data_IF_277681796979
#
_entry.id   IF_277681796979
#
_cell.length_a   1.000
_cell.length_b   1.000
_cell.length_c   1.000
_cell.angle_alpha   90.00
_cell.angle_beta   90.00
_cell.angle_gamma   90.00
#
_symmetry.space_group_name_H-M   'P 1'
#
loop_
_entity.id
_entity.type
_entity.pdbx_description
1 polymer ?
#
# COMPACT_ATOMS: atom_id res chain seq x y z
N UNK A 1 14.35 6.90 -6.00
CA UNK A 1 13.22 5.76 -5.63
C UNK A 1 13.36 5.58 -4.35
N UNK A 2 12.05 5.84 -3.31
CA UNK A 2 12.29 5.81 -2.01
C UNK A 2 12.32 3.92 -2.05
N UNK A 3 12.99 3.93 -1.56
CA UNK A 3 12.40 2.28 -0.88
C UNK A 3 11.94 2.40 0.43
N UNK A 4 11.19 1.59 1.08
CA UNK A 4 10.14 1.52 1.93
C UNK A 4 10.85 2.27 3.21
N UNK A 5 11.52 2.40 3.39
CA UNK A 5 13.07 2.44 4.22
C UNK A 5 12.55 4.55 4.39
N UNK A 6 12.88 5.04 3.50
CA UNK A 6 13.09 6.22 3.38
C UNK A 6 11.39 6.50 3.83
N UNK A 7 9.86 6.20 4.05
CA UNK A 7 8.89 6.46 4.12
C UNK A 7 8.36 6.10 5.81
N UNK A 8 9.66 5.53 5.89
CA UNK A 8 9.57 5.67 7.99
C UNK A 8 9.81 7.04 8.62
N UNK A 9 9.95 7.89 7.78
CA UNK A 9 9.56 9.26 8.93
C UNK A 9 8.21 9.85 8.57
N UNK A 10 7.36 9.00 7.68
CA UNK A 10 5.93 9.73 7.60
C UNK A 10 4.97 8.69 6.53
N UNK A 11 4.46 8.11 7.63
CA UNK A 11 3.38 6.65 7.66
C UNK A 11 3.13 6.10 5.96
N UNK A 12 2.12 5.37 6.09
CA UNK A 12 1.72 4.75 4.57
C UNK A 12 1.18 5.05 4.25
N UNK A 13 1.48 4.53 2.47
CA UNK A 13 0.35 4.99 1.62
C UNK A 13 -1.23 4.95 1.81
N UNK A 14 -1.57 5.77 2.05
CA UNK A 14 -3.59 5.42 2.47
C UNK A 14 -4.42 4.94 0.97
N UNK A 15 -3.42 4.23 0.49
CA UNK A 15 -4.39 3.59 -0.68
C UNK A 15 -3.13 2.35 -1.21
N UNK A 16 -2.76 1.51 -0.51
CA UNK A 16 -2.38 0.45 0.13
C UNK A 16 -3.29 -0.55 -0.91
N UNK A 17 -2.89 -1.23 -1.97
CA UNK A 17 -3.46 -2.13 -2.90
C UNK A 17 -2.50 -2.68 -3.75
N UNK A 18 -2.85 -3.84 -4.40
CA UNK A 18 -1.80 -4.67 -5.01
C UNK A 18 -0.96 -4.24 -6.09
N UNK A 19 -2.51 -3.37 -6.89
CA UNK A 19 -1.60 -2.42 -8.02
C UNK A 19 -0.62 -1.44 -8.05
N UNK A 20 -0.43 -1.30 -6.32
CA UNK A 20 0.61 -0.19 -5.61
C UNK A 20 1.99 -0.91 -4.98
N UNK A 21 1.79 -2.58 -5.13
CA UNK A 21 2.92 -3.20 -5.20
C UNK A 21 3.75 -3.87 -5.80
N UNK A 22 4.74 -3.45 -6.62
CA UNK A 22 5.58 -4.06 -7.65
C UNK A 22 6.90 -4.88 -7.35
N UNK A 23 7.47 -5.18 -7.98
CA UNK A 23 8.99 -6.12 -7.44
C UNK A 23 9.45 -5.28 -8.44
N UNK A 24 11.26 -5.02 -7.80
CA UNK A 24 12.05 -5.24 -8.53
C UNK A 24 12.77 -5.90 -9.17
N UNK A 25 13.76 -6.03 -9.88
CA UNK A 25 14.35 -6.99 -10.81
C UNK A 25 15.09 -8.43 -10.09
N UNK A 26 15.19 -7.70 -8.39
CA UNK A 26 15.80 -8.82 -7.68
C UNK A 26 14.44 -9.51 -6.97
N UNK A 27 13.26 -9.26 -7.15
CA UNK A 27 12.17 -10.00 -6.84
C UNK A 27 11.76 -9.00 -5.43
N UNK A 28 12.48 -7.87 -4.88
CA UNK A 28 11.81 -7.46 -3.66
C UNK A 28 10.86 -6.22 -4.19
N UNK A 29 10.02 -6.49 -2.66
CA UNK A 29 8.67 -5.70 -3.08
C UNK A 29 9.09 -3.70 -2.87
N UNK A 30 8.27 -3.21 -4.32
CA UNK A 30 8.94 -1.98 -3.81
C UNK A 30 7.03 -1.46 -3.47
N UNK A 31 6.84 -0.50 -3.10
CA UNK A 31 5.70 0.41 -2.98
C UNK A 31 5.70 2.02 -3.79
N UNK A 32 4.64 2.05 -4.97
CA UNK A 32 4.50 2.99 -5.36
C UNK A 32 3.53 3.96 -5.17
N UNK A 33 3.04 4.86 -5.97
CA UNK A 33 2.04 5.70 -5.87
C UNK A 33 1.90 6.32 -4.63
N UNK A 34 2.13 7.26 -3.96
CA UNK A 34 2.81 7.79 -3.16
C UNK A 34 1.64 9.22 -3.11
N UNK A 35 0.81 9.49 -3.58
CA UNK A 35 -0.06 10.63 -4.33
C UNK A 35 -1.44 11.10 -3.40
N UNK A 36 -1.44 10.01 -2.52
CA UNK A 36 -2.31 10.14 -1.35
C UNK A 36 -1.80 10.28 -0.03
N UNK A 37 -0.10 10.08 0.38
CA UNK A 37 0.19 10.31 1.72
C UNK A 37 -0.01 11.38 2.04
N UNK A 38 0.02 11.93 3.31
CA UNK A 38 0.04 13.10 4.16
C UNK A 38 0.85 12.98 5.26
N UNK A 39 1.59 14.06 4.94
CA UNK A 39 2.91 14.67 5.64
C UNK A 39 2.37 15.75 6.97
N UNK A 40 3.14 15.67 7.66
CA UNK A 40 3.17 16.69 9.14
C UNK A 40 1.90 15.58 10.19
N UNK A 41 1.33 14.49 10.06
CA UNK A 41 0.27 14.18 10.99
C UNK A 41 1.19 13.67 12.02
N UNK A 42 1.76 14.60 13.09
CA UNK A 42 2.16 14.00 14.44
C UNK A 42 1.76 12.31 15.19
N UNK A 43 2.41 12.08 15.57
CA UNK A 43 2.34 10.65 16.22
C UNK A 43 1.36 10.84 17.15
N UNK A 44 0.17 9.95 17.06
CA UNK A 44 -0.99 9.92 17.65
C UNK A 44 -2.65 10.80 16.97
N UNK A 45 -1.43 11.48 15.46
CA UNK A 45 -2.45 12.76 14.85
C UNK A 45 -3.35 12.18 14.59
N UNK A 46 -4.64 12.86 14.01
CA UNK A 46 -6.05 12.06 13.15
C UNK A 46 -6.03 13.12 11.86
N UNK A 47 -6.86 12.08 11.54
CA UNK A 47 -7.49 12.75 9.51
C UNK A 47 -8.97 12.06 9.60
N UNK A 48 -9.38 13.08 8.57
CA UNK A 48 -11.01 13.05 8.61
C UNK A 48 -11.46 12.88 7.09
N UNK A 49 -10.59 12.44 5.94
CA UNK A 49 -10.30 12.95 4.45
C UNK A 49 -11.15 11.30 4.16
N UNK A 50 -12.06 11.71 3.23
CA UNK A 50 -12.55 10.36 2.75
C UNK A 50 -11.50 10.37 1.19
N UNK A 51 -10.93 9.03 1.27
CA UNK A 51 -10.17 8.93 -0.07
C UNK A 51 -9.06 7.63 0.21
N UNK A 52 -9.20 6.88 -1.20
CA UNK A 52 -8.65 5.43 -0.77
C UNK A 52 -9.66 4.57 -1.97
N UNK A 53 -9.17 3.47 -2.72
CA UNK A 53 -9.93 2.36 -2.88
C UNK A 53 -11.11 1.69 -2.20
N UNK A 54 -12.37 2.13 -2.98
CA UNK A 54 -13.12 1.36 -2.16
C UNK A 54 -13.59 -0.05 -1.32
N UNK A 55 -13.03 -1.13 -1.89
CA UNK A 55 -12.62 -2.69 -0.91
C UNK A 55 -11.81 -2.62 -0.60
N UNK A 56 -11.17 -1.50 0.23
CA UNK A 56 -9.78 -1.37 0.94
C UNK A 56 -10.30 -0.53 1.97
N UNK A 57 -11.11 0.48 2.32
CA UNK A 57 -11.82 1.30 2.98
C UNK A 57 -11.94 0.76 4.18
N UNK A 58 -10.96 1.37 5.41
CA UNK A 58 -11.34 0.99 6.60
C UNK A 58 -12.76 1.35 6.86
N UNK A 59 -13.37 0.50 8.34
CA UNK A 59 -14.97 0.91 8.61
C UNK A 59 -14.96 2.48 9.02
N UNK A 60 -13.74 2.73 9.66
CA UNK A 60 -14.03 4.02 10.87
C UNK A 60 -13.45 4.94 9.57
N UNK A 61 -13.55 5.38 8.10
CA UNK A 61 -13.43 5.72 7.04
C UNK A 61 -14.79 5.87 6.70
N UNK A 62 -15.51 4.63 6.19
CA UNK A 62 -16.77 4.54 5.31
C UNK A 62 -17.61 5.28 6.77
N UNK A 63 -17.98 4.99 8.09
CA UNK A 63 -18.43 6.09 8.91
C UNK A 63 -18.11 7.54 8.93
N UNK A 64 -17.23 7.58 8.27
CA UNK A 64 -16.53 9.47 8.61
C UNK A 64 -16.26 9.94 9.81
N UNK A 65 -15.31 8.85 10.64
CA UNK A 65 -14.72 9.04 11.93
C UNK A 65 -13.44 9.34 11.86
N UNK A 66 -12.88 10.46 12.62
CA UNK A 66 -11.62 10.85 12.59
C UNK A 66 -11.16 9.49 12.79
N UNK A 67 -9.89 9.12 12.06
CA UNK A 67 -9.03 8.06 11.88
C UNK A 67 -7.45 8.25 12.09
N UNK A 68 -7.10 7.11 12.98
CA UNK A 68 -5.41 7.48 13.03
C UNK A 68 -4.45 6.42 11.79
N UNK A 69 -3.30 6.36 11.84
CA UNK A 69 -2.66 5.65 11.38
C UNK A 69 -3.01 3.66 11.38
N UNK A 70 -3.83 3.70 12.16
CA UNK A 70 -3.99 1.80 12.13
C UNK A 70 -5.04 2.02 10.67
N UNK A 71 -5.59 2.45 9.67
CA UNK A 71 -6.31 2.64 8.38
C UNK A 71 -5.28 1.56 7.90
N UNK A 72 -3.97 1.62 8.07
CA UNK A 72 -2.99 1.47 7.17
C UNK A 72 -3.22 0.00 7.18
N UNK A 73 -3.02 -0.64 8.76
CA UNK A 73 -2.78 -2.09 8.87
C UNK A 73 -4.13 -2.74 8.35
N UNK A 74 -5.36 -1.95 8.25
CA UNK A 74 -6.64 -2.43 8.03
C UNK A 74 -6.43 -3.22 6.33
N UNK A 75 -5.89 -1.98 5.53
CA UNK A 75 -5.09 -2.02 4.23
C UNK A 75 -4.29 -2.96 3.64
N UNK A 76 -3.33 -3.64 4.72
CA UNK A 76 -2.43 -4.26 4.83
C UNK A 76 -3.16 -5.94 4.77
N UNK A 77 -4.09 -5.94 6.09
CA UNK A 77 -5.35 -7.03 6.14
C UNK A 77 -6.14 -7.39 4.64
N UNK A 78 -6.26 -6.24 4.36
CA UNK A 78 -6.84 -6.82 2.58
C UNK A 78 -6.29 -6.97 1.99
N UNK A 79 -4.87 -6.28 1.68
CA UNK A 79 -3.64 -6.97 0.86
C UNK A 79 -3.46 -8.41 0.80
N UNK A 80 -3.35 -8.92 2.35
CA UNK A 80 -2.84 -10.25 2.86
C UNK A 80 -3.60 -11.07 2.55
N UNK A 81 -5.38 -10.63 2.92
CA UNK A 81 -6.41 -12.05 2.69
C UNK A 81 -6.42 -12.02 0.72
N UNK A 82 -6.12 -10.87 0.04
CA UNK A 82 -6.26 -11.17 -1.40
C UNK A 82 -5.02 -11.72 -1.62
N UNK A 83 -4.00 -11.71 -1.51
CA UNK A 83 -2.85 -12.47 -1.43
C UNK A 83 -3.00 -14.27 -1.67
N UNK A 84 -3.91 -14.47 -0.84
CA UNK A 84 -4.42 -15.93 -0.37
C UNK A 84 -5.37 -16.10 -1.05
N UNK A 85 -6.46 -15.83 -0.65
CA UNK A 85 -7.85 -15.88 -1.62
C UNK A 85 -8.04 -15.61 -2.73
N UNK A 86 -7.64 -14.69 -3.60
CA UNK A 86 -7.86 -14.21 -4.93
C UNK A 86 -8.54 -12.57 -5.15
N UNK A 87 -9.43 -12.06 -4.27
CA UNK A 87 -10.37 -11.19 -3.92
C UNK A 87 -10.08 -10.72 -2.87
N UNK A 88 -10.48 -9.18 -2.48
CA UNK A 88 -10.71 -8.58 -0.64
C UNK A 88 -11.95 -9.49 -0.59
N UNK A 89 -11.71 -9.29 1.14
CA UNK A 89 -12.37 -10.09 2.24
C UNK A 89 -13.84 -9.71 2.38
N UNK A 90 -14.57 -8.31 2.01
CA UNK A 90 -15.69 -7.88 1.58
C UNK A 90 -16.07 -7.98 0.51
N UNK A 91 -15.87 -8.06 -0.30
CA UNK A 91 -15.85 -8.02 -2.18
C UNK A 91 -17.34 -8.06 -2.32
N UNK A 92 -18.25 -6.92 -3.11
CA UNK A 92 -19.00 -7.44 -3.50
C UNK A 92 -19.06 -6.05 -4.92
N UNK A 93 -19.99 -6.71 -6.25
CA UNK A 93 -20.29 -6.32 -7.22
C UNK A 93 -21.40 -4.70 -6.75
N UNK A 94 -21.85 -5.20 -5.61
CA UNK A 94 -22.14 -3.22 -5.40
C UNK A 94 -21.93 -2.85 -4.54
N UNK A 95 -21.76 -1.52 -4.59
CA UNK A 95 -20.78 -0.63 -3.74
C UNK A 95 -21.74 -0.83 -2.13
N UNK A 96 -23.09 -0.65 -2.10
CA UNK A 96 -23.62 -0.34 -1.25
C UNK A 96 -23.81 -1.88 0.11
N UNK A 97 -23.50 -3.05 -1.31
CA UNK A 97 -23.59 -4.14 -0.41
C UNK A 97 -21.99 -4.51 0.35
N UNK A 98 -20.97 -4.29 -0.61
CA UNK A 98 -19.44 -3.78 0.15
C UNK A 98 -19.20 -3.70 1.21
N UNK A 99 -20.16 -2.06 0.91
CA UNK A 99 -20.01 -1.11 2.61
C UNK A 99 -20.99 -1.73 3.50
N UNK A 100 -21.71 -2.10 3.50
CA UNK A 100 -22.41 -3.26 4.57
C UNK A 100 -21.37 -4.19 4.60
N UNK A 101 -20.77 -5.14 4.20
CA UNK A 101 -20.11 -6.28 4.36
C UNK A 101 -18.87 -5.51 5.18
N UNK A 102 -18.27 -4.18 4.81
CA UNK A 102 -17.05 -4.00 5.38
C UNK A 102 -17.26 -3.51 7.05
N UNK A 103 -18.76 -3.14 6.97
CA UNK A 103 -18.75 -2.73 8.42
C UNK A 103 -19.74 -3.87 9.07
N UNK A 104 -20.38 -5.00 8.67
CA UNK A 104 -20.85 -6.05 9.81
C UNK A 104 -20.43 -7.31 8.87
N UNK A 105 -20.13 -7.74 8.18
CA UNK A 105 -20.05 -9.12 7.49
C UNK A 105 -18.67 -9.88 8.54
N UNK A 106 -18.85 -10.99 9.11
CA UNK A 106 -18.21 -11.56 9.47
C UNK A 106 -16.81 -11.84 8.23
N UNK A 107 -15.65 -11.83 9.15
CA UNK A 107 -14.47 -12.00 8.40
C UNK A 107 -14.24 -13.77 7.68
N UNK A 108 -14.43 -14.36 6.67
CA UNK A 108 -14.57 -15.87 6.48
C UNK A 108 -13.10 -16.49 5.72
N UNK A 109 -12.82 -17.28 6.34
CA UNK A 109 -11.25 -17.81 5.84
C UNK A 109 -11.33 -19.16 5.66
N UNK A 110 -10.86 -19.81 4.49
CA UNK A 110 -10.57 -21.35 4.36
C UNK A 110 -10.31 -21.87 5.38
N UNK A 111 -10.27 -23.51 5.19
CA UNK A 111 -10.03 -24.04 6.27
C UNK A 111 -7.92 -24.60 5.81
N UNK A 112 -7.84 -24.27 4.40
CA UNK A 112 -6.11 -24.17 4.04
C UNK A 112 -5.48 -23.00 4.73
N UNK A 113 -6.12 -22.02 4.78
CA UNK A 113 -5.27 -20.96 5.94
C UNK A 113 -4.78 -21.35 6.83
N UNK A 114 -3.49 -21.53 7.04
CA UNK A 114 -2.14 -21.66 8.25
C UNK A 114 -3.12 -20.66 9.59
N UNK A 115 -2.86 -21.52 10.49
CA UNK A 115 -3.49 -21.01 12.00
C UNK A 115 -2.81 -19.46 12.27
N UNK A 116 -1.67 -19.10 12.08
CA UNK A 116 -0.98 -18.15 12.36
C UNK A 116 -1.32 -17.01 10.88
N UNK A 117 -1.12 -17.08 9.80
CA UNK A 117 -2.64 -16.53 8.57
C UNK A 117 -3.44 -16.10 9.47
N UNK A 118 -4.36 -16.79 9.99
CA UNK A 118 -5.87 -16.92 10.47
C UNK A 118 -5.54 -15.89 11.02
N UNK A 119 -4.56 -16.32 12.54
CA UNK A 119 -4.85 -14.91 13.06
C UNK A 119 -4.59 -13.39 13.11
N UNK A 120 -3.56 -13.60 12.31
CA UNK A 120 -2.87 -12.37 11.52
C UNK A 120 -3.94 -11.42 11.11
N UNK A 121 -4.54 -12.36 10.01
CA UNK A 121 -5.78 -11.69 9.83
C UNK A 121 -6.92 -11.21 10.23
N UNK A 122 -7.36 -11.75 11.49
CA UNK A 122 -8.04 -11.46 12.40
C UNK A 122 -7.62 -10.01 12.96
N UNK A 123 -6.67 -10.35 13.45
CA UNK A 123 -5.97 -8.88 14.43
C UNK A 123 -5.62 -7.77 13.08
N UNK A 124 -5.52 -8.04 12.40
CA UNK A 124 -5.65 -6.31 11.20
C UNK A 124 -6.60 -6.39 10.45
N UNK A 125 -7.82 -7.03 10.26
CA UNK A 125 -9.57 -6.94 9.87
C UNK A 125 -10.24 -6.81 10.52
N UNK A 126 -9.78 -6.41 12.09
CA UNK A 126 -10.04 -6.01 13.42
C UNK A 126 -11.11 -4.55 13.22
N UNK A 127 -12.41 -5.12 12.79
CA UNK A 127 -13.30 -3.45 12.74
C UNK A 127 -13.51 -2.37 13.62
N UNK A 128 -13.08 -2.78 14.86
CA UNK A 128 -12.86 -1.68 16.18
C UNK A 128 -11.51 -1.65 16.50
N UNK A 129 -11.07 -0.29 15.55
CA UNK A 129 -9.91 0.39 15.43
C UNK A 129 -8.96 0.43 16.61
N UNK A 130 -9.58 0.35 18.16
CA UNK A 130 -8.97 0.35 18.78
C UNK A 130 -8.35 -1.01 19.57
N UNK A 131 -8.95 -1.95 18.71
CA UNK A 131 -8.47 -3.31 19.10
C UNK A 131 -7.73 -3.75 18.14
N UNK A 132 -7.43 -3.31 16.88
CA UNK A 132 -6.56 -3.75 16.00
C UNK A 132 -5.32 -3.65 16.12
N UNK A 133 -4.84 -4.95 15.64
CA UNK A 133 -3.09 -4.98 15.35
C UNK A 133 -2.39 -3.71 14.83
N UNK A 134 -1.35 -2.86 15.18
CA UNK A 134 -0.64 -1.34 15.14
C UNK A 134 -1.33 -0.35 15.37
N UNK A 135 -2.34 -0.52 16.42
CA UNK A 135 -2.82 0.44 16.75
C UNK A 135 -2.48 1.02 18.31
N UNK A 136 -1.67 0.44 18.83
CA UNK A 136 -0.80 1.51 20.15
C UNK A 136 0.66 1.16 19.84
N UNK A 137 1.34 0.18 19.15
CA UNK A 137 2.44 0.11 19.08
C UNK A 137 3.04 -0.04 17.69
N UNK A 138 1.93 0.42 16.95
CA UNK A 138 2.58 0.57 15.33
C UNK A 138 3.32 -0.90 14.80
N UNK A 139 4.30 -0.43 13.98
CA UNK A 139 4.56 -1.84 13.62
C UNK A 139 5.71 -2.91 14.48
N UNK A 140 5.84 -2.25 15.74
CA UNK A 140 6.26 -3.49 16.66
C UNK A 140 5.55 -4.51 16.89
N UNK A 141 4.04 -4.19 17.16
CA UNK A 141 3.10 -5.34 16.86
C UNK A 141 3.16 -6.23 15.88
N UNK A 142 3.32 -5.95 15.44
CA UNK A 142 3.54 -6.64 13.88
C UNK A 142 4.72 -7.87 13.97
N UNK A 143 5.90 -7.05 13.97
CA UNK A 143 7.05 -7.52 14.18
C UNK A 143 7.18 -8.77 15.22
N UNK A 144 6.44 -8.50 15.90
CA UNK A 144 6.16 -9.53 17.48
C UNK A 144 5.20 -10.81 17.13
N UNK A 145 4.17 -10.62 15.84
CA UNK A 145 3.48 -11.30 15.38
C UNK A 145 3.89 -12.52 15.49
N UNK A 146 3.01 -13.89 15.47
CA UNK A 146 3.51 -14.73 15.52
C UNK A 146 4.08 -15.75 13.95
N UNK A 147 3.01 -14.70 12.83
CA UNK A 147 3.16 -15.33 11.85
C UNK A 147 4.78 -14.83 10.97
N UNK A 148 5.61 -13.73 11.42
CA UNK A 148 6.18 -13.38 11.34
C UNK A 148 7.61 -14.12 11.93
N UNK A 149 7.13 -15.03 12.76
CA UNK A 149 8.63 -15.54 13.81
C UNK A 149 10.12 -16.26 12.52
N UNK A 150 9.89 -16.52 11.56
CA UNK A 150 10.67 -16.99 11.08
C UNK A 150 11.65 -15.16 10.19
N UNK A 151 11.15 -14.73 10.15
CA UNK A 151 11.50 -13.40 9.34
C UNK A 151 12.89 -12.34 10.41
N UNK A 152 13.77 -12.67 9.76
CA UNK A 152 15.03 -11.55 10.74
C UNK A 152 14.35 -10.44 10.19
N UNK A 153 14.26 -9.31 11.00
CA UNK A 153 13.63 -7.97 10.36
C UNK A 153 15.22 -6.86 9.56
N UNK A 154 16.28 -7.30 10.43
CA UNK A 154 17.56 -6.88 9.96
C UNK A 154 17.61 -7.06 8.88
N UNK A 155 18.10 -8.37 8.47
CA UNK A 155 18.58 -9.22 7.23
C UNK A 155 17.10 -8.75 6.01
N UNK A 156 16.22 -8.81 6.51
CA UNK A 156 14.83 -8.13 5.40
C UNK A 156 15.27 -6.66 4.85
N UNK A 157 15.19 -5.84 5.67
CA UNK A 157 16.04 -4.68 5.37
C UNK A 157 16.96 -4.23 4.88
N UNK A 158 17.64 -5.23 5.45
CA UNK A 158 19.50 -5.14 4.41
C UNK A 158 19.38 -5.94 3.03
N UNK A 159 18.10 -6.61 2.63
CA UNK A 159 17.58 -7.63 1.38
C UNK A 159 18.65 -8.76 1.04
N UNK A 160 19.00 -8.89 2.21
CA UNK A 160 19.56 -10.63 2.69
C UNK A 160 18.62 -11.62 2.39
N UNK A 161 17.22 -11.51 2.69
CA UNK A 161 16.34 -12.51 2.68
C UNK A 161 16.27 -12.36 1.29
N UNK A 162 16.34 -14.15 0.84
CA UNK A 162 16.29 -14.07 -0.93
C UNK A 162 14.89 -14.02 -1.43
N UNK A 163 14.17 -13.74 -2.29
CA UNK A 163 12.93 -13.30 -2.76
C UNK A 163 12.46 -14.67 -3.15
N UNK A 164 11.12 -15.37 -2.88
CA UNK A 164 10.73 -16.33 -3.37
C UNK A 164 10.43 -16.59 -4.67
N UNK A 165 10.37 -14.77 -5.20
CA UNK A 165 10.00 -15.14 -6.45
C UNK A 165 11.01 -13.88 -7.49
N UNK A 166 11.79 -14.01 -8.27
CA UNK A 166 12.60 -12.91 -9.41
C UNK A 166 11.97 -13.13 -10.50
N UNK A 167 11.44 -11.98 -10.65
CA UNK A 167 11.14 -11.90 -12.54
C UNK A 167 12.02 -12.41 -13.26
N UNK A 168 11.57 -12.90 -14.33
CA UNK A 168 12.53 -13.31 -15.05
C UNK A 168 12.85 -12.62 -16.96
N UNK A 169 13.71 -11.24 -16.87
CA UNK A 169 13.79 -10.36 -17.54
C UNK A 169 15.17 -10.42 -18.34
N UNK A 170 15.45 -9.90 -19.88
CA UNK A 170 16.35 -10.30 -20.18
C UNK A 170 16.94 -8.83 -20.10
N UNK A 171 16.54 -7.90 -19.71
CA UNK A 171 17.41 -6.59 -19.18
C UNK A 171 16.75 -5.34 -18.49
N UNK A 172 17.37 -4.28 -18.45
CA UNK A 172 16.71 -3.35 -17.73
C UNK A 172 15.33 -2.50 -18.64
N UNK A 173 15.13 -2.43 -20.55
CA UNK A 173 14.37 -2.10 -20.61
C UNK A 173 13.29 -3.64 -21.33
N UNK A 174 13.38 -4.49 -20.49
CA UNK A 174 12.08 -5.77 -20.73
C UNK A 174 11.16 -5.38 -20.00
N UNK A 175 9.88 -5.22 -20.73
CA UNK A 175 8.20 -4.71 -20.46
C UNK A 175 7.79 -5.96 -20.00
N UNK A 176 7.91 -7.45 -20.39
CA UNK A 176 7.35 -8.46 -20.47
C UNK A 176 6.37 -8.46 -19.49
N UNK A 177 6.56 -7.88 -18.48
CA UNK A 177 5.77 -7.84 -17.26
C UNK A 177 4.62 -6.63 -16.80
N UNK A 178 4.32 -6.39 -17.89
CA UNK A 178 3.54 -5.28 -18.04
C UNK A 178 2.42 -5.76 -19.31
N UNK A 179 1.10 -4.93 -19.18
CA UNK A 179 0.08 -5.46 -19.96
C UNK A 179 0.57 -4.75 -21.42
N UNK A 180 0.39 -5.70 -22.36
CA UNK A 180 0.98 -5.35 -24.13
C UNK A 180 0.07 -4.08 -24.49
N UNK A 181 -1.53 -3.98 -24.16
CA UNK A 181 -2.20 -2.67 -24.08
C UNK A 181 -1.55 -1.67 -23.91
N UNK A 182 -0.68 -1.48 -22.84
CA UNK A 182 -0.05 -0.10 -22.28
C UNK A 182 1.12 -0.03 -23.03
N UNK A 183 2.17 -1.22 -23.53
CA UNK A 183 3.58 -1.13 -23.45
C UNK A 183 3.57 -1.01 -25.33
N UNK A 184 2.43 -1.48 -26.13
CA UNK A 184 2.17 -1.08 -27.49
C UNK A 184 1.74 0.66 -28.00
N UNK A 185 1.34 1.34 -26.78
CA UNK A 185 0.90 2.48 -26.75
C UNK A 185 1.70 3.42 -27.52
N UNK A 186 1.69 4.22 -28.55
CA UNK A 186 2.39 5.29 -29.15
C UNK A 186 3.17 6.55 -27.35
N UNK A 187 4.24 6.74 -27.98
CA UNK A 187 4.51 8.04 -26.64
C UNK A 187 3.43 8.92 -27.37
N UNK A 188 2.66 10.05 -25.95
CA UNK A 188 1.76 10.70 -26.40
C UNK A 188 2.53 12.28 -26.97
N UNK A 189 2.10 13.00 -27.92
CA UNK A 189 2.52 13.43 -28.45
C UNK A 189 3.12 15.11 -27.51
N UNK A 190 2.00 15.01 -26.48
CA UNK A 190 1.44 15.91 -25.29
C UNK A 190 3.31 16.19 -24.38
N UNK A 191 4.37 15.86 -24.98
CA UNK A 191 5.93 15.86 -24.35
C UNK A 191 5.82 17.24 -25.03
N UNK A 192 5.55 18.10 -25.76
CA UNK A 192 6.10 19.59 -26.09
C UNK A 192 5.16 20.15 -25.88
N UNK A 193 4.23 20.24 -25.63
CA UNK A 193 2.98 21.51 -25.37
C UNK A 193 3.46 22.19 -23.86
N UNK A 194 4.11 22.50 -23.43
CA UNK A 194 4.90 23.02 -22.24
C UNK A 194 3.90 24.98 -22.83
N UNK A 195 4.36 24.94 -24.15
CA UNK A 195 4.21 26.43 -24.27
C UNK A 195 2.86 26.90 -24.50
N UNK A 196 1.78 25.85 -24.91
CA UNK A 196 0.55 26.18 -24.77
C UNK A 196 -0.34 26.30 -23.57
N UNK A 197 0.01 26.15 -22.27
CA UNK A 197 -0.45 26.34 -21.13
C UNK A 197 0.15 27.87 -20.56
N UNK A 198 -0.80 28.75 -21.06
CA UNK A 198 -0.52 30.10 -21.09
C UNK A 198 -0.32 30.96 -19.36
N UNK A 199 0.08 31.91 -18.68
CA UNK A 199 0.87 32.57 -17.07
C UNK A 199 0.03 31.69 -15.90
N UNK A 200 -1.36 31.38 -16.44
CA UNK A 200 -1.91 30.52 -15.02
C UNK A 200 -0.91 29.52 -14.72
N UNK A 201 -0.35 28.64 -15.28
CA UNK A 201 0.68 27.39 -14.75
C UNK A 201 2.08 28.21 -14.23
N UNK A 202 2.65 28.95 -14.56
CA UNK A 202 4.12 29.43 -14.36
C UNK A 202 4.13 30.20 -12.66
N UNK A 203 3.10 30.04 -12.01
CA UNK A 203 3.34 30.17 -10.60
C UNK A 203 2.62 28.99 -9.61
N UNK A 204 2.24 27.90 -10.76
CA UNK A 204 1.20 27.17 -9.28
C UNK A 204 2.50 25.93 -8.72
N UNK A 205 3.38 25.77 -9.23
CA UNK A 205 4.13 24.35 -8.81
C UNK A 205 5.56 24.80 -8.17
N UNK A 206 5.72 26.04 -7.51
CA UNK A 206 7.10 27.03 -6.91
C UNK A 206 7.56 25.34 -6.15
N UNK A 207 9.15 25.08 -6.16
CA UNK A 207 9.44 24.07 -5.41
C UNK A 207 9.46 22.73 -5.96
N UNK A 208 8.44 22.42 -7.21
CA UNK A 208 8.82 20.82 -7.68
C UNK A 208 10.06 20.65 -8.36
N UNK A 209 10.57 21.50 -9.04
CA UNK A 209 12.02 20.76 -9.38
C UNK A 209 12.97 20.23 -7.80
N UNK A 210 13.25 18.97 -8.18
CA UNK A 210 14.30 18.22 -7.18
C UNK A 210 15.23 17.28 -8.35
N UNK A 211 16.92 17.73 -7.23
CA UNK A 211 17.25 16.45 -7.75
C UNK A 211 18.15 16.03 -6.22
N UNK A 212 17.99 14.35 -6.70
CA UNK A 212 18.34 14.17 -5.63
C UNK A 212 19.68 14.03 -5.46
N UNK A 213 20.59 14.17 -4.25
CA UNK A 213 22.22 14.34 -3.97
C UNK A 213 22.88 12.72 -4.83
N UNK A 214 23.53 12.75 -5.75
CA UNK A 214 24.64 12.44 -6.10
C UNK A 214 24.71 10.82 -5.11
N UNK A 215 24.10 9.92 -5.24
CA UNK A 215 24.93 8.40 -4.73
C UNK A 215 26.51 8.26 -4.54
N UNK A 216 26.89 8.57 -3.40
CA UNK A 216 27.94 8.33 -3.42
C UNK A 216 28.24 6.54 -3.09
N UNK A 217 28.58 5.91 -4.68
CA UNK A 217 28.82 4.70 -4.71
C UNK A 217 30.07 3.80 -3.96
#
# INVERSE_FOLDING_TARGET
MCSVTSCCASRLPRDLKPENILLDSGGHVVLTDFGLCKEGVSVGGTMQTFCGTPEYLAPEVLLGHTYSGAVDWWELGNVLYEMLHGLSPFYSRSKAEMYENILHAPLQLHISVSQSARSLLQDLLEKDCTKRLGGEHDLAELQGHTFFLSINWDDLLARKVPPPFIPNLSGPCDVRCFDPEFTLLPVPASLGLSDMLGDVANGAFPGFSYMPPAEVV
#
